data_IF_348617927853
#
_entry.id   IF_348617927853
#
_cell.length_a   1.000
_cell.length_b   1.000
_cell.length_c   1.000
_cell.angle_alpha   90.00
_cell.angle_beta   90.00
_cell.angle_gamma   90.00
#
_symmetry.space_group_name_H-M   'P 1'
#
loop_
_entity.id
_entity.type
_entity.pdbx_description
1 polymer ?
#
# COMPACT_ATOMS: atom_id res chain seq x y z
N UNK A 1 -14.25 5.42 15.38
CA UNK A 1 -14.19 5.73 16.64
C UNK A 1 -14.79 3.89 17.23
N UNK A 2 -15.56 3.72 17.01
CA UNK A 2 -16.47 2.25 16.87
C UNK A 2 -15.72 1.14 17.45
N UNK A 3 -14.48 0.97 16.70
CA UNK A 3 -13.66 0.03 15.93
C UNK A 3 -13.08 -0.07 17.33
N UNK A 4 -12.27 1.00 18.01
CA UNK A 4 -11.88 0.87 19.51
C UNK A 4 -12.40 0.02 20.66
N UNK A 5 -14.07 0.71 20.57
CA UNK A 5 -14.88 0.17 21.62
C UNK A 5 -15.09 -0.88 21.68
N UNK A 6 -15.47 -1.46 20.44
CA UNK A 6 -15.94 -3.26 20.20
C UNK A 6 -14.25 -4.01 20.68
N UNK A 7 -13.65 -3.42 20.14
CA UNK A 7 -12.08 -4.37 20.49
C UNK A 7 -11.93 -4.00 21.86
N UNK A 8 -12.23 -2.60 22.53
CA UNK A 8 -11.91 -3.13 24.68
C UNK A 8 -13.13 -4.03 25.10
N UNK A 9 -13.85 -4.17 24.12
CA UNK A 9 -15.27 -4.87 25.05
C UNK A 9 -15.10 -6.38 24.47
N UNK A 10 -14.40 -6.69 23.47
CA UNK A 10 -14.02 -8.00 23.29
C UNK A 10 -12.89 -8.29 23.83
N UNK A 11 -12.12 -7.66 24.65
CA UNK A 11 -11.02 -8.10 25.16
C UNK A 11 -11.32 -7.95 27.01
N UNK A 12 -12.27 -7.20 26.95
CA UNK A 12 -12.97 -7.30 28.48
C UNK A 12 -13.57 -8.39 28.37
N UNK A 13 -14.63 -8.90 27.30
CA UNK A 13 -15.14 -10.16 27.67
C UNK A 13 -14.12 -11.19 27.63
N UNK A 14 -13.30 -11.11 26.69
CA UNK A 14 -12.75 -12.32 26.77
C UNK A 14 -11.98 -12.95 27.88
N UNK A 15 -11.68 -11.85 28.98
CA UNK A 15 -10.93 -11.31 30.06
C UNK A 15 -11.94 -11.95 31.09
N UNK A 16 -13.42 -11.96 31.46
CA UNK A 16 -14.11 -12.19 31.71
C UNK A 16 -14.61 -13.80 32.03
N UNK A 17 -14.77 -14.26 30.60
CA UNK A 17 -14.70 -15.64 30.39
C UNK A 17 -13.73 -16.05 31.08
N UNK A 18 -12.35 -15.85 30.71
CA UNK A 18 -11.24 -16.66 30.94
C UNK A 18 -11.44 -16.93 33.08
N UNK A 19 -12.05 -15.70 33.71
CA UNK A 19 -11.68 -15.39 34.67
C UNK A 19 -13.08 -15.85 35.48
N UNK A 20 -14.15 -16.70 34.49
CA UNK A 20 -15.20 -17.15 34.86
C UNK A 20 -15.13 -18.70 35.40
N UNK A 21 -14.05 -19.16 33.81
CA UNK A 21 -13.68 -20.20 33.54
C UNK A 21 -12.86 -21.01 35.30
N UNK A 22 -12.20 -20.11 35.59
CA UNK A 22 -10.91 -20.16 36.51
C UNK A 22 -11.31 -20.24 37.43
N UNK A 23 -12.63 -19.47 37.93
CA UNK A 23 -13.62 -19.47 38.90
C UNK A 23 -14.32 -20.85 39.28
N UNK A 24 -14.90 -21.21 38.46
CA UNK A 24 -15.58 -22.48 38.18
C UNK A 24 -14.52 -23.31 38.65
N UNK A 25 -13.50 -23.16 38.25
CA UNK A 25 -12.48 -24.23 38.12
C UNK A 25 -12.23 -24.35 39.82
N UNK A 26 -11.41 -23.39 40.48
CA UNK A 26 -11.42 -23.29 41.50
C UNK A 26 -12.64 -23.74 42.46
N UNK A 27 -13.97 -23.21 42.64
CA UNK A 27 -14.95 -23.16 43.18
C UNK A 27 -15.38 -24.90 43.02
N UNK A 28 -15.52 -25.15 42.34
CA UNK A 28 -16.74 -26.44 42.01
C UNK A 28 -15.78 -27.63 41.52
N UNK A 29 -16.07 -28.81 41.96
CA UNK A 29 -15.12 -29.80 41.30
C UNK A 29 -15.84 -30.73 40.37
N UNK A 30 -16.90 -29.69 39.87
CA UNK A 30 -17.22 -30.67 38.21
C UNK A 30 -16.90 -31.26 36.90
N UNK A 31 -15.47 -30.65 36.79
CA UNK A 31 -14.75 -31.15 36.08
C UNK A 31 -14.15 -32.44 36.24
N UNK A 32 -14.58 -32.91 37.24
CA UNK A 32 -13.76 -34.67 37.41
C UNK A 32 -14.96 -35.32 37.28
N UNK A 33 -16.08 -35.19 36.68
CA UNK A 33 -17.10 -35.79 36.59
C UNK A 33 -17.49 -35.59 35.17
N UNK A 34 -16.59 -34.16 34.31
CA UNK A 34 -17.33 -34.09 32.69
C UNK A 34 -16.12 -33.80 31.93
N UNK A 35 -15.42 -35.37 32.02
CA UNK A 35 -14.16 -35.05 31.31
C UNK A 35 -14.14 -34.11 29.73
N UNK A 36 -15.05 -35.12 29.19
CA UNK A 36 -15.25 -34.82 27.95
C UNK A 36 -16.14 -32.80 27.76
N UNK A 37 -16.35 -32.24 28.36
CA UNK A 37 -16.62 -30.99 28.27
C UNK A 37 -15.55 -30.10 28.93
N UNK A 38 -14.33 -30.39 29.59
CA UNK A 38 -13.31 -30.03 30.48
C UNK A 38 -11.92 -29.63 28.99
N UNK A 39 -12.32 -31.08 28.02
CA UNK A 39 -11.55 -31.09 26.94
C UNK A 39 -12.27 -30.19 26.32
N UNK A 40 -13.38 -29.62 26.04
CA UNK A 40 -13.89 -28.77 25.02
C UNK A 40 -13.97 -27.13 25.20
N UNK A 41 -13.96 -26.96 26.81
CA UNK A 41 -13.37 -25.56 27.65
C UNK A 41 -11.88 -25.21 27.02
N UNK A 42 -11.07 -26.39 27.40
CA UNK A 42 -9.72 -26.00 27.36
C UNK A 42 -9.32 -25.59 25.79
N UNK A 43 -9.85 -26.24 25.24
CA UNK A 43 -9.96 -26.29 23.39
C UNK A 43 -10.30 -24.66 22.83
N UNK A 44 -11.54 -24.02 23.52
CA UNK A 44 -12.11 -23.17 22.97
C UNK A 44 -10.83 -21.69 23.87
N UNK A 45 -10.88 -22.29 24.91
CA UNK A 45 -10.02 -21.03 25.86
C UNK A 45 -8.45 -20.85 25.24
N UNK A 46 -7.88 -22.10 24.68
CA UNK A 46 -6.63 -22.21 23.94
C UNK A 46 -6.80 -21.51 22.24
N UNK A 47 -7.85 -21.70 22.06
CA UNK A 47 -8.12 -21.07 20.45
C UNK A 47 -8.43 -19.57 20.82
N UNK A 48 -8.83 -19.00 21.55
CA UNK A 48 -9.20 -17.91 21.93
C UNK A 48 -7.51 -16.77 22.57
N UNK A 49 -7.03 -17.43 23.18
CA UNK A 49 -5.81 -17.04 23.69
C UNK A 49 -4.65 -16.82 22.29
N UNK A 50 -4.59 -18.28 21.61
CA UNK A 50 -3.79 -18.19 20.34
C UNK A 50 -4.34 -16.92 19.27
N UNK A 51 -5.37 -16.73 19.13
CA UNK A 51 -5.98 -15.93 18.35
C UNK A 51 -6.12 -14.65 18.59
N UNK A 52 -5.98 -14.34 19.71
CA UNK A 52 -6.76 -12.55 20.59
C UNK A 52 -5.28 -12.55 21.17
N UNK A 53 -4.19 -13.54 21.51
CA UNK A 53 -2.86 -12.86 22.12
C UNK A 53 -2.11 -12.95 21.28
N UNK A 54 -1.64 -14.50 21.05
CA UNK A 54 -0.15 -15.15 20.59
C UNK A 54 -0.64 -14.02 18.88
N UNK A 55 -1.69 -14.66 18.06
CA UNK A 55 -1.01 -14.17 16.16
C UNK A 55 -0.71 -12.77 16.55
N UNK A 56 -1.59 -11.71 17.67
CA UNK A 56 -1.51 -10.08 17.87
C UNK A 56 -0.13 -9.84 18.16
N UNK A 57 0.49 -10.59 19.07
CA UNK A 57 1.67 -10.02 19.45
C UNK A 57 3.07 -10.10 18.67
N UNK A 58 2.76 -11.68 17.61
CA UNK A 58 3.74 -12.00 16.73
C UNK A 58 3.64 -11.21 15.57
N UNK A 59 2.58 -11.10 15.20
CA UNK A 59 2.56 -9.52 14.46
C UNK A 59 2.86 -8.77 14.86
N UNK A 60 2.64 -8.29 15.87
CA UNK A 60 3.05 -6.67 16.33
C UNK A 60 5.00 -6.98 16.83
N UNK A 61 5.39 -7.78 17.01
CA UNK A 61 6.67 -8.20 16.81
C UNK A 61 7.41 -8.35 15.50
N UNK A 62 6.44 -8.93 14.38
CA UNK A 62 7.37 -8.81 13.37
C UNK A 62 6.77 -7.89 12.90
N UNK A 63 6.36 -7.04 12.88
CA UNK A 63 5.87 -5.29 12.04
C UNK A 63 7.12 -4.52 13.06
N UNK A 64 7.67 -4.61 13.70
CA UNK A 64 8.74 -3.90 15.06
C UNK A 64 9.93 -4.34 14.36
N UNK A 65 10.07 -5.65 13.65
CA UNK A 65 11.69 -5.89 13.57
C UNK A 65 11.58 -5.56 11.66
N UNK A 66 10.50 -6.02 11.06
CA UNK A 66 10.72 -5.48 9.55
C UNK A 66 10.24 -4.20 9.47
N UNK A 67 9.98 -2.79 10.17
CA UNK A 67 10.17 -1.39 10.17
C UNK A 67 10.24 -0.58 9.00
N UNK A 68 12.21 -0.38 10.08
CA UNK A 68 12.91 -0.19 8.81
C UNK A 68 13.45 -0.26 7.55
N UNK A 69 12.64 -1.87 6.98
CA UNK A 69 12.94 -2.17 5.59
C UNK A 69 11.70 -2.39 5.11
N UNK A 70 10.27 -2.28 5.91
CA UNK A 70 9.30 -1.71 5.43
C UNK A 70 9.04 -1.03 4.80
N UNK A 71 9.55 0.39 5.45
CA UNK A 71 9.94 1.67 5.00
C UNK A 71 10.43 2.01 4.10
N UNK A 72 11.72 1.26 4.16
CA UNK A 72 12.83 1.52 2.83
C UNK A 72 12.11 1.03 1.60
N UNK A 73 11.73 -0.18 2.05
CA UNK A 73 10.76 -0.75 0.35
C UNK A 73 9.01 0.77 0.02
N UNK A 74 8.53 1.07 1.28
CA UNK A 74 7.62 1.70 0.70
C UNK A 74 8.04 3.28 0.64
N UNK A 75 9.39 3.81 1.05
CA UNK A 75 9.85 5.05 0.07
C UNK A 75 10.50 4.69 -1.02
N UNK A 76 11.08 3.53 -1.44
CA UNK A 76 11.59 3.13 -2.37
C UNK A 76 10.22 3.01 -3.68
N UNK A 77 9.33 2.15 -3.28
CA UNK A 77 7.94 2.73 -3.89
C UNK A 77 7.45 4.16 -4.28
N UNK A 78 7.33 4.88 -3.34
CA UNK A 78 6.92 6.22 -3.49
C UNK A 78 7.53 7.04 -4.32
N UNK A 79 9.13 6.92 -4.69
CA UNK A 79 9.87 7.18 -5.36
C UNK A 79 10.08 7.40 -6.47
N UNK A 80 9.45 5.89 -6.85
CA UNK A 80 9.42 5.35 -8.13
C UNK A 80 7.92 5.76 -8.89
N UNK A 81 6.75 6.16 -8.00
CA UNK A 81 5.42 6.77 -8.39
C UNK A 81 5.50 7.96 -8.48
N UNK A 82 6.59 8.72 -8.00
CA UNK A 82 6.85 10.26 -7.62
C UNK A 82 7.50 10.46 -8.87
N UNK A 83 6.65 12.04 -9.22
CA UNK A 83 7.46 12.93 -10.09
C UNK A 83 8.55 13.57 -9.12
N UNK A 84 9.70 13.05 -9.82
CA UNK A 84 11.19 13.89 -9.48
C UNK A 84 11.17 15.32 -10.51
N UNK A 85 10.33 15.23 -11.19
CA UNK A 85 11.17 16.04 -12.32
C UNK A 85 10.47 17.53 -12.02
N UNK A 86 9.07 18.03 -11.35
CA UNK A 86 8.98 19.24 -10.87
C UNK A 86 9.63 19.78 -10.22
N UNK A 87 10.72 19.66 -9.30
CA UNK A 87 11.71 19.79 -8.78
C UNK A 87 12.68 20.84 -9.49
N UNK A 88 11.71 21.74 -10.18
CA UNK A 88 12.75 22.88 -11.02
C UNK A 88 12.30 24.51 -10.45
N UNK A 89 13.18 24.68 -10.00
CA UNK A 89 13.59 26.08 -9.56
C UNK A 89 12.54 26.29 -8.56
N UNK A 90 13.15 26.50 -7.38
CA UNK A 90 12.76 27.18 -6.04
C UNK A 90 12.46 26.93 -4.34
N UNK A 91 11.96 25.62 -4.72
CA UNK A 91 10.72 24.86 -3.53
C UNK A 91 11.58 24.04 -2.83
N UNK A 92 12.31 23.76 -2.16
CA UNK A 92 13.22 22.86 -1.01
C UNK A 92 12.16 22.57 -0.10
N UNK A 93 10.89 22.21 -0.57
CA UNK A 93 10.26 22.17 0.66
C UNK A 93 10.73 20.78 1.55
N UNK A 94 11.19 21.34 2.41
CA UNK A 94 11.77 19.91 3.80
C UNK A 94 10.46 19.08 3.99
N UNK A 95 9.45 19.28 2.97
CA UNK A 95 8.17 18.12 3.58
C UNK A 95 7.09 18.30 2.75
N UNK A 96 7.74 17.95 1.24
CA UNK A 96 6.78 18.10 -0.50
C UNK A 96 6.30 16.88 -0.25
N UNK A 97 4.71 17.14 -0.35
CA UNK A 97 3.86 15.82 -0.27
C UNK A 97 4.21 15.28 -1.97
N UNK A 98 4.66 14.23 -2.04
CA UNK A 98 5.21 13.33 -3.23
C UNK A 98 3.92 13.44 -4.40
N UNK A 99 4.33 14.30 -4.87
CA UNK A 99 3.13 14.28 -6.61
C UNK A 99 3.08 13.36 -7.54
N UNK A 100 1.55 13.13 -7.60
CA UNK A 100 2.01 11.23 -8.64
C UNK A 100 2.54 11.45 -9.89
N UNK A 101 3.11 10.90 -10.86
CA UNK A 101 3.22 10.85 -11.84
C UNK A 101 2.55 10.44 -12.90
N UNK A 102 1.97 11.58 -13.69
CA UNK A 102 0.30 11.40 -14.35
C UNK A 102 1.09 10.97 -15.64
N UNK A 103 0.04 10.08 -16.11
CA UNK A 103 -0.13 9.90 -17.89
C UNK A 103 -0.09 11.34 -18.39
N UNK A 104 0.01 11.11 -19.78
CA UNK A 104 -0.53 12.43 -20.42
C UNK A 104 -1.62 12.16 -21.32
N UNK A 105 -2.07 12.83 -20.98
CA UNK A 105 -4.04 12.71 -22.24
C UNK A 105 -3.53 13.19 -23.42
N UNK A 106 -3.41 12.52 -24.69
CA UNK A 106 -3.52 13.23 -25.88
C UNK A 106 -4.34 14.38 -26.22
N UNK A 107 -3.67 15.30 -27.31
CA UNK A 107 -5.03 16.36 -27.35
C UNK A 107 -5.52 16.71 -28.89
N UNK A 108 -6.46 16.18 -28.57
CA UNK A 108 -7.67 15.98 -29.71
C UNK A 108 -7.70 17.26 -30.57
N UNK A 109 -7.60 18.95 -29.81
CA UNK A 109 -7.70 20.04 -30.06
C UNK A 109 -6.46 20.00 -31.19
N UNK A 110 -5.40 19.58 -31.76
CA UNK A 110 -4.28 19.65 -32.34
C UNK A 110 -4.51 18.93 -33.99
N UNK A 111 -5.44 18.24 -34.35
CA UNK A 111 -6.01 17.35 -35.12
C UNK A 111 -5.64 15.63 -35.08
N UNK A 112 -5.94 15.37 -36.25
CA UNK A 112 -6.26 13.49 -36.19
C UNK A 112 -4.42 13.14 -36.44
N UNK A 113 -3.28 14.00 -37.10
CA UNK A 113 -1.76 13.49 -36.96
C UNK A 113 -1.32 13.79 -35.29
N UNK A 114 -1.68 14.70 -34.57
CA UNK A 114 -1.25 14.93 -33.57
C UNK A 114 -2.09 14.19 -32.37
N UNK A 115 -2.98 13.96 -32.67
CA UNK A 115 -3.85 12.50 -31.96
C UNK A 115 -3.05 11.79 -31.63
N UNK A 116 -2.95 11.10 -32.86
CA UNK A 116 -2.12 9.68 -33.27
C UNK A 116 -0.97 9.55 -32.38
N UNK A 117 0.06 11.00 -32.47
CA UNK A 117 1.49 11.26 -31.93
C UNK A 117 1.00 11.20 -30.27
N UNK A 118 0.40 11.61 -30.11
CA UNK A 118 -0.12 11.76 -28.62
C UNK A 118 -0.27 10.16 -27.95
N UNK A 119 -1.48 9.24 -28.93
CA UNK A 119 -1.27 8.02 -28.39
C UNK A 119 0.05 7.04 -28.29
N UNK A 120 0.69 7.20 -29.37
CA UNK A 120 1.78 6.77 -29.17
C UNK A 120 2.99 7.30 -28.07
N UNK A 121 2.93 8.40 -27.74
CA UNK A 121 3.58 8.91 -26.77
C UNK A 121 3.37 7.96 -25.25
N UNK A 122 1.56 8.74 -25.39
CA UNK A 122 0.94 7.62 -24.18
C UNK A 122 1.43 6.23 -23.97
N UNK A 123 1.11 5.58 -24.79
CA UNK A 123 1.29 3.71 -24.87
C UNK A 123 3.25 3.46 -24.25
N UNK A 124 4.40 4.76 -25.04
CA UNK A 124 5.31 4.60 -24.56
C UNK A 124 5.34 4.69 -23.10
N UNK A 125 4.41 6.21 -22.72
CA UNK A 125 4.44 6.33 -21.11
C UNK A 125 4.27 5.26 -20.32
N UNK A 126 2.81 4.33 -21.00
CA UNK A 126 2.40 3.22 -20.00
C UNK A 126 3.50 2.63 -20.12
N UNK A 127 4.11 1.77 -21.09
CA UNK A 127 4.97 0.64 -20.96
C UNK A 127 6.30 1.28 -19.84
N UNK A 128 6.89 2.45 -19.69
CA UNK A 128 7.42 2.67 -19.01
C UNK A 128 7.30 2.59 -17.40
N UNK A 129 5.88 3.23 -17.36
CA UNK A 129 4.97 3.13 -16.00
C UNK A 129 4.93 1.63 -15.27
N UNK A 130 4.24 0.97 -16.31
CA UNK A 130 4.13 -0.16 -16.28
C UNK A 130 4.84 -1.28 -15.36
N UNK A 131 6.40 -0.94 -16.23
CA UNK A 131 7.57 -1.27 -15.87
C UNK A 131 8.17 -0.81 -14.67
N UNK A 132 8.41 0.12 -14.47
CA UNK A 132 8.72 0.72 -13.26
C UNK A 132 7.56 0.12 -11.80
N UNK A 133 6.59 -0.02 -11.53
CA UNK A 133 5.37 -0.41 -10.85
C UNK A 133 6.12 -1.92 -10.74
N UNK A 134 6.12 -2.67 -11.91
CA UNK A 134 6.55 -3.90 -11.96
C UNK A 134 7.48 -4.19 -11.23
N UNK A 135 8.68 -3.79 -11.34
CA UNK A 135 9.84 -3.59 -10.92
C UNK A 135 10.08 -3.25 -9.42
N UNK A 136 9.57 -2.12 -8.79
CA UNK A 136 9.42 -1.94 -7.76
C UNK A 136 8.74 -3.03 -6.85
N UNK A 137 7.50 -3.67 -8.03
CA UNK A 137 6.84 -4.69 -6.69
C UNK A 137 7.72 -5.57 -6.21
N UNK A 138 8.44 -6.68 -7.69
CA UNK A 138 8.89 -7.90 -7.73
C UNK A 138 10.00 -7.64 -6.86
N UNK A 139 10.57 -6.25 -6.62
CA UNK A 139 11.93 -6.13 -5.91
C UNK A 139 11.48 -6.29 -4.08
N UNK A 140 10.65 -5.85 -3.78
CA UNK A 140 9.79 -5.81 -2.63
C UNK A 140 8.81 -6.96 -2.48
N UNK A 141 8.26 -7.74 -3.01
CA UNK A 141 7.23 -8.43 -3.52
C UNK A 141 7.57 -10.07 -1.65
N UNK A 142 8.38 -10.59 -2.08
CA UNK A 142 8.35 -11.14 -0.31
C UNK A 142 8.16 -10.31 0.55
N UNK A 143 9.07 -8.99 0.51
CA UNK A 143 8.92 -8.23 1.98
C UNK A 143 7.51 -8.15 2.32
N UNK A 144 6.38 -7.37 1.27
CA UNK A 144 5.30 -6.75 1.65
C UNK A 144 4.02 -7.89 1.77
N UNK A 145 4.83 -9.17 0.81
CA UNK A 145 3.38 -10.43 1.29
C UNK A 145 3.81 -10.85 2.76
N UNK A 146 5.14 -10.39 3.16
CA UNK A 146 5.01 -10.96 4.96
C UNK A 146 5.03 -10.26 5.75
N UNK A 147 4.51 -8.69 5.41
CA UNK A 147 4.42 -8.41 6.53
C UNK A 147 2.63 -7.58 6.57
N UNK A 148 2.02 -7.63 7.67
CA UNK A 148 0.66 -7.23 8.19
C UNK A 148 0.46 -6.37 7.80
N UNK A 149 -0.83 -6.02 6.95
CA UNK A 149 -1.25 -4.35 6.91
C UNK A 149 -0.79 -4.36 5.16
N UNK A 150 0.10 -4.89 4.15
CA UNK A 150 0.53 -4.34 2.74
C UNK A 150 -0.38 -5.06 1.82
N UNK A 151 -0.69 -5.72 2.27
CA UNK A 151 -1.76 -6.24 1.44
C UNK A 151 -2.83 -5.39 0.08
N UNK A 152 -3.51 -4.19 0.78
CA UNK A 152 -4.22 -3.11 0.43
C UNK A 152 -3.55 -2.56 -1.19
N UNK A 153 -2.28 -1.96 -0.56
CA UNK A 153 -1.01 -2.00 -1.21
C UNK A 153 -0.62 -2.31 -2.58
N UNK A 154 -0.28 -3.94 -1.96
CA UNK A 154 -0.32 -5.18 -3.19
C UNK A 154 -1.48 -4.85 -4.44
N UNK A 155 -2.64 -4.96 -3.51
CA UNK A 155 -4.17 -4.74 -4.37
C UNK A 155 -3.91 -3.88 -5.50
N UNK A 156 -3.82 -2.69 -5.04
CA UNK A 156 -3.81 -1.67 -5.59
C UNK A 156 -3.13 -1.28 -6.94
N UNK A 157 -1.75 -1.45 -6.73
CA UNK A 157 -0.58 -2.28 -7.36
C UNK A 157 -0.98 -3.08 -8.77
N UNK A 158 -2.06 -4.26 -8.52
CA UNK A 158 -2.29 -5.13 -9.25
C UNK A 158 -3.59 -4.19 -9.98
N UNK A 159 -4.58 -3.79 -9.25
CA UNK A 159 -5.07 -2.66 -10.04
C UNK A 159 -4.71 -1.72 -11.07
N UNK A 160 -4.08 -1.08 -10.41
CA UNK A 160 -3.23 -0.27 -11.70
C UNK A 160 -2.16 -0.58 -12.75
N UNK A 161 -1.93 -1.69 -12.33
CA UNK A 161 -1.25 -2.80 -13.52
C UNK A 161 -2.66 -3.73 -14.57
N UNK A 162 -3.83 -3.69 -14.38
CA UNK A 162 -4.98 -3.70 -15.53
C UNK A 162 -5.95 -2.34 -15.74
N UNK A 163 -5.26 -1.13 -15.04
CA UNK A 163 -5.80 0.00 -15.82
C UNK A 163 -4.53 0.39 -17.29
N UNK A 164 -3.29 -0.07 -16.78
CA UNK A 164 -2.68 0.48 -17.83
C UNK A 164 -3.17 -0.53 -18.98
N UNK A 165 -3.42 -1.60 -18.76
CA UNK A 165 -4.02 -2.21 -20.10
C UNK A 165 -5.04 -1.95 -20.86
N UNK A 166 -6.09 -1.52 -20.23
CA UNK A 166 -6.98 -0.63 -20.43
C UNK A 166 -6.64 0.66 -20.91
N UNK A 167 -5.91 1.39 -20.59
CA UNK A 167 -5.39 2.33 -21.49
C UNK A 167 -4.35 2.20 -22.87
N UNK A 168 -3.81 1.23 -22.74
CA UNK A 168 -3.34 0.36 -23.96
C UNK A 168 -4.01 0.85 -25.09
N UNK A 169 -5.10 -0.64 -24.52
CA UNK A 169 -5.96 -1.17 -25.53
C UNK A 169 -7.14 -0.09 -26.31
N UNK A 170 -7.57 1.16 -25.40
CA UNK A 170 -8.00 2.00 -25.74
C UNK A 170 -7.33 3.18 -26.52
N UNK A 171 -6.17 2.93 -26.53
CA UNK A 171 -5.34 4.47 -27.41
C UNK A 171 -5.45 3.32 -28.79
N UNK A 172 -4.89 2.13 -28.79
CA UNK A 172 -5.67 1.23 -30.19
C UNK A 172 -6.65 1.37 -31.19
N UNK A 173 -8.15 1.19 -29.92
CA UNK A 173 -9.15 1.74 -30.62
C UNK A 173 -9.32 3.46 -30.91
N UNK A 174 -8.71 4.04 -29.90
CA UNK A 174 -8.59 5.90 -31.10
C UNK A 174 -7.57 5.77 -32.25
N UNK A 175 -6.63 4.93 -32.39
CA UNK A 175 -6.15 4.93 -33.82
C UNK A 175 -6.81 4.79 -35.03
N UNK A 176 -7.63 3.42 -34.39
CA UNK A 176 -8.47 2.38 -35.47
C UNK A 176 -9.50 3.40 -36.23
N UNK A 177 -10.41 3.89 -35.12
CA UNK A 177 -11.05 4.98 -35.30
C UNK A 177 -10.63 6.49 -35.91
N UNK A 178 -9.99 7.14 -35.76
CA UNK A 178 -9.11 8.23 -36.43
C UNK A 178 -8.45 7.14 -37.97
N UNK A 179 -8.04 6.52 -38.22
CA UNK A 179 -7.78 5.89 -39.19
C UNK A 179 -9.03 5.47 -40.43
N UNK A 180 -10.49 4.92 -39.51
CA UNK A 180 -11.41 4.66 -40.57
C UNK A 180 -11.91 6.18 -40.86
N UNK A 181 -11.25 7.11 -40.81
CA UNK A 181 -12.23 8.65 -40.67
C UNK A 181 -13.89 8.61 -40.54
N UNK A 182 -14.17 8.21 -38.99
CA UNK A 182 -15.61 8.06 -38.65
C UNK A 182 -15.14 9.25 -37.19
N UNK A 183 -15.52 10.38 -37.41
CA UNK A 183 -15.58 11.87 -36.26
C UNK A 183 -16.66 11.16 -35.36
N UNK A 184 -17.56 10.22 -35.63
CA UNK A 184 -18.39 9.69 -33.82
C UNK A 184 -17.77 8.97 -33.40
N UNK A 185 -17.14 8.25 -34.35
CA UNK A 185 -16.42 6.83 -33.52
C UNK A 185 -14.79 7.45 -33.12
N UNK A 186 -14.22 8.61 -33.25
CA UNK A 186 -13.54 9.08 -33.03
C UNK A 186 -13.34 9.88 -31.38
N UNK A 187 -14.44 10.57 -31.43
CA UNK A 187 -15.08 11.28 -30.23
C UNK A 187 -15.52 10.08 -29.27
N UNK A 188 -16.14 9.35 -29.63
CA UNK A 188 -16.07 8.19 -28.71
C UNK A 188 -15.27 7.70 -28.25
N UNK A 189 -14.02 6.93 -28.77
CA UNK A 189 -13.24 6.65 -28.36
C UNK A 189 -11.92 7.45 -27.66
N UNK A 190 -12.30 8.27 -28.07
CA UNK A 190 -11.33 9.87 -27.18
C UNK A 190 -11.55 9.66 -25.99
N UNK A 191 -12.83 9.78 -25.61
CA UNK A 191 -13.86 10.20 -24.55
C UNK A 191 -13.50 8.86 -23.33
N UNK A 192 -13.68 8.00 -24.32
CA UNK A 192 -13.25 6.41 -23.43
C UNK A 192 -11.65 6.46 -23.03
N UNK A 193 -10.67 6.94 -23.84
CA UNK A 193 -9.45 6.92 -23.64
C UNK A 193 -9.15 7.74 -22.44
N UNK A 194 -9.88 8.92 -22.74
CA UNK A 194 -9.50 10.26 -21.56
C UNK A 194 -9.80 9.40 -20.12
N UNK A 195 -11.28 9.26 -20.33
CA UNK A 195 -11.55 8.40 -18.88
C UNK A 195 -10.79 7.72 -18.00
N UNK A 196 -10.35 6.68 -19.29
CA UNK A 196 -9.65 5.52 -18.51
C UNK A 196 -8.42 5.85 -18.54
N UNK A 197 -7.56 7.00 -18.92
CA UNK A 197 -6.63 7.85 -18.65
C UNK A 197 -6.44 8.19 -16.97
N UNK A 198 -8.00 8.86 -16.84
CA UNK A 198 -8.19 9.50 -15.60
C UNK A 198 -8.19 9.00 -14.49
N UNK A 199 -8.83 7.66 -15.07
CA UNK A 199 -8.90 6.29 -13.40
C UNK A 199 -7.88 5.97 -13.22
N UNK A 200 -6.90 5.59 -14.33
CA UNK A 200 -5.07 5.22 -14.05
C UNK A 200 -4.88 6.16 -13.15
N UNK A 201 -4.59 7.67 -13.34
CA UNK A 201 -4.03 8.39 -13.04
C UNK A 201 -4.33 9.05 -11.17
N UNK A 202 -5.74 8.27 -11.67
CA UNK A 202 -6.73 8.70 -9.83
C UNK A 202 -5.68 7.42 -9.15
N UNK A 203 -6.21 6.19 -9.86
CA UNK A 203 -5.56 5.17 -8.71
C UNK A 203 -4.22 5.39 -8.49
N UNK A 204 -2.96 6.05 -9.33
CA UNK A 204 -1.77 6.36 -9.00
C UNK A 204 -1.56 7.05 -7.96
N UNK A 205 -2.84 8.37 -8.11
CA UNK A 205 -2.36 9.07 -6.81
C UNK A 205 -2.67 8.66 -5.26
N UNK A 206 -3.91 7.68 -5.49
CA UNK A 206 -4.50 6.96 -4.56
C UNK A 206 -3.35 6.37 -3.59
N UNK A 207 -2.24 5.77 -4.57
CA UNK A 207 -1.54 4.91 -3.66
C UNK A 207 -0.33 6.02 -3.30
N UNK A 208 0.01 6.44 -3.95
CA UNK A 208 0.81 7.84 -3.85
C UNK A 208 0.04 8.41 -2.06
N UNK A 209 -0.76 8.84 -2.12
CA UNK A 209 -1.49 8.89 -0.50
C UNK A 209 -1.41 7.98 0.28
N UNK A 210 -1.52 6.84 0.22
CA UNK A 210 -1.76 5.86 1.06
C UNK A 210 0.04 5.69 1.39
N UNK A 211 0.55 5.52 0.93
CA UNK A 211 1.73 5.30 0.43
C UNK A 211 2.77 6.58 1.95
N UNK A 212 2.10 7.73 1.39
CA UNK A 212 2.60 8.32 2.02
C UNK A 212 2.00 8.59 3.72
N UNK A 213 0.84 8.26 3.45
CA UNK A 213 0.11 8.30 5.01
C UNK A 213 0.83 7.43 6.05
N UNK A 214 0.75 6.49 5.25
CA UNK A 214 1.30 5.52 5.85
C UNK A 214 3.06 5.49 6.39
N UNK A 215 3.97 6.13 5.85
CA UNK A 215 4.78 6.17 5.94
C UNK A 215 5.15 7.58 7.66
N UNK A 216 4.26 8.19 7.08
CA UNK A 216 3.77 9.62 8.12
C UNK A 216 3.48 9.23 9.23
N UNK A 217 2.78 7.83 9.57
CA UNK A 217 1.82 7.47 10.94
C UNK A 217 3.41 6.24 11.37
N UNK A 218 4.17 5.64 10.42
CA UNK A 218 5.10 5.16 11.07
C UNK A 218 6.43 5.62 11.58
N UNK A 219 5.90 5.71 13.45
CA UNK A 219 7.11 6.52 14.21
C UNK A 219 8.68 5.51 14.44
N UNK A 220 9.47 6.46 13.70
CA UNK A 220 10.28 5.85 13.96
C UNK A 220 11.13 5.32 14.88
N UNK A 221 11.04 4.51 15.83
CA UNK A 221 12.11 3.51 16.19
C UNK A 221 13.42 3.17 15.56
N UNK A 222 14.07 3.77 15.84
CA UNK A 222 15.64 3.82 15.14
C UNK A 222 15.85 3.01 16.07
N UNK A 223 16.76 1.33 15.97
CA UNK A 223 17.77 0.92 16.51
C UNK A 223 18.67 1.62 17.57
N UNK A 224 18.87 1.24 18.95
CA UNK A 224 19.54 2.01 19.58
C UNK A 224 21.11 2.08 19.18
N UNK A 225 21.48 0.92 18.63
CA UNK A 225 22.34 0.95 18.29
C UNK A 225 22.55 1.68 16.58
N UNK A 226 21.91 1.81 15.66
CA UNK A 226 22.02 2.72 14.87
C UNK A 226 21.64 4.28 15.45
N UNK A 227 21.18 4.37 16.41
CA UNK A 227 21.05 5.86 16.88
C UNK A 227 22.40 6.34 17.42
N UNK A 228 23.42 5.38 18.36
CA UNK A 228 24.27 5.72 18.72
C UNK A 228 25.44 5.39 17.22
N UNK A 229 25.25 4.64 16.31
CA UNK A 229 26.19 4.93 15.03
C UNK A 229 26.19 6.20 14.37
N UNK A 230 25.14 6.77 14.27
CA UNK A 230 24.59 8.15 13.79
C UNK A 230 25.50 9.04 14.31
N UNK A 231 24.68 9.33 15.83
CA UNK A 231 25.60 10.02 17.06
C UNK A 231 27.20 9.70 16.79
N UNK A 232 27.69 9.15 16.59
CA UNK A 232 29.05 8.71 16.17
C UNK A 232 29.93 9.77 15.01
N UNK A 233 28.96 9.05 13.90
CA UNK A 233 29.46 9.70 12.66
C UNK A 233 29.11 10.88 12.73
N UNK A 234 28.23 12.01 13.02
CA UNK A 234 27.94 12.82 13.35
C UNK A 234 28.74 13.77 14.06
N UNK A 235 29.54 13.21 15.46
CA UNK A 235 30.47 13.41 16.37
C UNK A 235 31.72 13.83 15.21
N UNK A 236 31.81 12.91 14.86
CA UNK A 236 33.27 12.47 13.53
C UNK A 236 33.63 13.60 12.94
N UNK A 237 32.58 13.92 12.22
CA UNK A 237 32.37 14.96 10.94
C UNK A 237 32.30 16.08 11.18
N UNK A 238 31.98 16.51 12.59
CA UNK A 238 32.13 17.93 13.26
C UNK A 238 33.69 18.01 14.02
N UNK A 239 34.15 17.59 13.75
CA UNK A 239 36.21 17.22 14.47
C UNK A 239 36.32 17.49 12.88
N UNK A 240 36.30 17.19 12.08
CA UNK A 240 36.89 17.18 10.69
C UNK A 240 36.95 18.43 10.47
N UNK A 241 36.15 18.67 10.59
CA UNK A 241 36.22 20.41 10.04
C UNK A 241 36.34 21.60 11.10
#
# INVERSE_FOLDING_TARGET
>A
MFGRLWRAGAVVAALAVIAVVIWVDVMTPVWQNLVIVSGLVAGVVTFLFTTLFIDRFIQRAARRRWAPVTRLALTEMLNQLADEGQCREGQSSAQGAAEPRLLPIPDASHGQGALLAGTEELRSAVVRERRRLSTALVTWWNLLSSVPDTEEIIRHTADVALLFDGVRDASWELDDAVRSSNDDAVRAAYDTLRARTMACNGSIAGIVEEISARLAADEVELSDKAQRTLAAMHRRVARER
#
